data_IF_849613272933
#
_entry.id   IF_849613272933
#
_cell.length_a   1.000
_cell.length_b   1.000
_cell.length_c   1.000
_cell.angle_alpha   90.00
_cell.angle_beta   90.00
_cell.angle_gamma   90.00
#
_symmetry.space_group_name_H-M   'P 1'
#
loop_
_entity.id
_entity.type
_entity.pdbx_description
1 polymer ?
#
# COMPACT_ATOMS: atom_id res chain seq x y z
N UNK A 1 -17.40 2.09 11.71
CA UNK A 1 -16.15 1.38 11.33
C UNK A 1 -16.24 1.74 10.12
N UNK A 2 -15.43 2.60 9.65
CA UNK A 2 -14.71 2.49 8.31
C UNK A 2 -13.42 1.82 7.50
N UNK A 3 -13.93 1.17 7.01
CA UNK A 3 -12.69 0.13 5.98
C UNK A 3 -12.09 0.70 4.81
N UNK A 4 -10.41 0.76 5.03
CA UNK A 4 -10.02 1.85 3.85
C UNK A 4 -9.34 0.15 3.23
N UNK A 5 -9.63 0.33 1.93
CA UNK A 5 -8.91 -0.80 1.45
C UNK A 5 -7.51 -0.64 0.40
N UNK A 6 -6.10 -0.89 0.86
CA UNK A 6 -5.03 -0.17 0.44
C UNK A 6 -4.48 -1.15 -0.60
N UNK A 7 -4.20 -1.16 -1.45
CA UNK A 7 -4.07 -2.07 -2.53
C UNK A 7 -2.75 -1.72 -3.26
N UNK A 8 -1.92 -2.02 -2.70
CA UNK A 8 -0.31 -2.04 -3.50
C UNK A 8 0.04 -2.85 -4.75
N UNK A 9 0.04 -2.63 -6.20
CA UNK A 9 0.42 -3.10 -7.15
C UNK A 9 1.79 -3.48 -7.42
N UNK A 10 3.07 -4.56 -7.27
CA UNK A 10 4.24 -4.36 -6.98
C UNK A 10 4.32 -5.49 -8.06
N UNK A 11 5.56 -4.98 -8.94
CA UNK A 11 6.18 -6.39 -9.51
C UNK A 11 7.94 -6.34 -9.43
N UNK A 12 8.09 -7.77 -9.24
CA UNK A 12 8.96 -8.49 -8.92
C UNK A 12 9.59 -9.54 -10.34
N UNK A 13 10.82 -8.58 -11.08
CA UNK A 13 10.73 -9.29 -12.35
C UNK A 13 9.91 -9.35 -13.23
N UNK A 14 9.34 -10.47 -13.54
CA UNK A 14 8.40 -11.22 -14.24
C UNK A 14 6.77 -11.43 -13.58
N UNK A 15 7.12 -11.56 -12.64
CA UNK A 15 5.61 -11.88 -11.82
C UNK A 15 4.96 -10.52 -10.94
N UNK A 16 3.79 -10.37 -11.13
CA UNK A 16 2.64 -9.17 -10.71
C UNK A 16 2.60 -9.77 -9.32
N UNK A 17 2.56 -8.75 -7.78
CA UNK A 17 2.07 -9.45 -6.56
C UNK A 17 0.71 -7.80 -6.51
N UNK A 18 -0.02 -8.43 -5.84
CA UNK A 18 -0.61 -7.52 -4.79
C UNK A 18 -1.04 -7.48 -3.55
N UNK A 19 -0.48 -6.19 -2.97
CA UNK A 19 -0.17 -6.26 -1.12
C UNK A 19 -1.32 -5.29 -1.31
N UNK A 20 -2.41 -5.97 -0.34
CA UNK A 20 -3.70 -5.53 0.12
C UNK A 20 -3.72 -5.34 1.66
N UNK A 21 -3.88 -4.46 1.75
CA UNK A 21 -3.52 -3.87 3.13
C UNK A 21 -5.02 -3.01 3.90
N UNK A 22 -5.44 -3.73 4.86
CA UNK A 22 -6.75 -2.93 5.41
C UNK A 22 -7.24 -2.37 6.80
N UNK A 23 -7.19 -1.27 6.52
CA UNK A 23 -7.39 0.00 7.83
C UNK A 23 -8.30 0.10 8.21
N UNK A 24 -8.76 -0.07 9.34
CA UNK A 24 -9.70 0.45 10.07
C UNK A 24 -10.12 1.39 10.92
N UNK A 25 -10.68 2.35 10.57
CA UNK A 25 -10.77 3.80 11.50
C UNK A 25 -12.37 4.05 11.76
N UNK A 26 -12.30 4.43 12.99
CA UNK A 26 -13.47 5.14 13.27
C UNK A 26 -14.57 6.30 12.99
N UNK A 27 -13.04 7.18 12.16
CA UNK A 27 -13.61 8.50 11.50
C UNK A 27 -12.74 8.55 10.01
N UNK A 28 -13.61 9.03 9.53
CA UNK A 28 -12.85 9.37 8.13
C UNK A 28 -11.55 9.99 7.81
N UNK A 29 -10.48 9.77 7.23
CA UNK A 29 -9.16 9.69 7.13
C UNK A 29 -9.30 10.79 6.22
N UNK A 30 -8.57 11.82 6.50
CA UNK A 30 -8.66 13.13 5.92
C UNK A 30 -7.20 12.46 4.40
N UNK A 31 -7.41 13.48 3.58
CA UNK A 31 -6.73 13.15 2.36
C UNK A 31 -4.57 13.48 2.95
N UNK A 32 -4.68 14.27 3.85
CA UNK A 32 -3.31 14.21 4.20
C UNK A 32 -2.90 12.87 4.72
N UNK A 33 -3.61 12.04 5.51
CA UNK A 33 -3.53 10.49 6.34
C UNK A 33 -3.46 10.31 5.36
N UNK A 34 -4.53 9.81 3.91
CA UNK A 34 -4.37 8.39 3.14
C UNK A 34 -2.86 8.80 3.00
N UNK A 35 -2.22 9.87 1.95
CA UNK A 35 -1.15 10.37 1.21
C UNK A 35 -0.39 9.59 1.92
N UNK A 36 0.08 10.11 3.07
CA UNK A 36 0.90 9.98 4.33
C UNK A 36 1.05 8.50 4.21
N UNK A 37 -0.17 7.34 4.23
CA UNK A 37 -0.17 6.38 4.21
C UNK A 37 0.16 5.96 2.89
N UNK A 38 0.12 6.18 1.78
CA UNK A 38 0.35 5.85 0.54
C UNK A 38 1.74 5.59 0.55
N UNK A 39 2.72 6.64 0.63
CA UNK A 39 3.81 7.13 0.42
C UNK A 39 4.63 6.15 1.55
N UNK A 40 3.71 6.07 2.88
CA UNK A 40 4.45 5.05 3.74
C UNK A 40 4.52 3.90 3.69
N UNK A 41 3.62 3.16 3.19
CA UNK A 41 3.30 1.29 2.66
C UNK A 41 4.29 1.14 1.18
N UNK A 42 4.48 1.98 0.30
CA UNK A 42 5.07 1.94 -0.47
C UNK A 42 6.70 1.92 -0.50
N UNK A 43 6.98 2.57 0.66
CA UNK A 43 8.51 2.87 1.31
C UNK A 43 8.64 1.65 2.25
N UNK A 44 7.93 1.01 2.98
CA UNK A 44 7.96 0.34 3.85
C UNK A 44 8.04 -1.27 3.01
N UNK A 45 7.74 -1.71 2.13
CA UNK A 45 7.24 -2.18 1.60
C UNK A 45 8.86 -2.45 -0.18
N UNK A 46 8.85 -1.77 -0.10
CA UNK A 46 10.37 -1.17 -0.91
C UNK A 46 11.63 -1.80 0.14
N UNK A 47 11.32 -0.96 1.54
CA UNK A 47 12.96 -1.44 2.31
C UNK A 47 12.63 -2.93 2.83
N UNK A 48 11.78 -3.72 2.82
CA UNK A 48 11.52 -4.92 3.18
C UNK A 48 12.10 -5.75 2.69
N UNK A 49 11.60 -6.06 0.94
CA UNK A 49 12.54 -6.32 -0.07
C UNK A 49 13.58 -6.09 -0.43
N UNK A 50 13.82 -4.64 -0.35
CA UNK A 50 14.84 -4.25 -0.92
C UNK A 50 16.51 -5.12 0.71
N UNK A 51 15.81 -5.11 1.29
CA UNK A 51 16.64 -5.62 2.29
C UNK A 51 16.81 -7.15 2.22
N UNK A 52 15.79 -7.82 1.86
CA UNK A 52 15.89 -9.37 1.16
C UNK A 52 16.61 -9.43 -0.08
N UNK A 53 17.15 -8.09 -0.78
CA UNK A 53 17.99 -7.97 -1.93
C UNK A 53 16.65 -8.41 -3.16
N UNK A 54 15.70 -8.06 -3.00
CA UNK A 54 14.47 -8.44 -3.94
C UNK A 54 14.21 -6.74 -4.18
N UNK A 55 14.29 -6.48 -5.71
CA UNK A 55 13.77 -4.86 -6.34
C UNK A 55 12.27 -5.28 -6.92
N UNK A 56 11.54 -4.43 -5.52
CA UNK A 56 10.44 -4.17 -6.46
C UNK A 56 9.91 -2.76 -7.14
N UNK A 57 9.23 -3.30 -8.30
CA UNK A 57 8.69 -1.98 -8.84
C UNK A 57 7.57 -1.81 -8.68
N UNK A 58 7.16 -0.65 -7.91
CA UNK A 58 5.69 -0.15 -7.54
C UNK A 58 4.84 0.30 -9.01
N UNK A 59 3.94 -0.46 -9.09
CA UNK A 59 2.93 -0.25 -10.73
C UNK A 59 2.08 0.74 -9.73
N UNK A 60 1.15 0.32 -8.79
CA UNK A 60 -0.17 1.22 -8.51
C UNK A 60 -0.06 1.03 -7.10
N UNK A 61 -0.57 1.99 -6.28
CA UNK A 61 -1.09 2.39 -4.78
C UNK A 61 -1.77 2.87 -5.04
N UNK A 62 -3.26 2.20 -4.15
CA UNK A 62 -4.75 2.89 -4.44
C UNK A 62 -5.34 2.41 -2.76
N UNK A 63 -5.74 3.79 -2.30
CA UNK A 63 -6.59 2.99 -1.00
C UNK A 63 -7.85 3.74 -1.56
N UNK A 64 -9.14 2.87 -1.23
CA UNK A 64 -10.39 3.19 -1.64
C UNK A 64 -11.29 2.46 -0.17
N UNK A 65 -11.77 3.68 0.15
CA UNK A 65 -12.87 3.12 1.30
C UNK A 65 -13.70 1.96 0.96
N UNK A 66 -14.09 0.84 1.96
CA UNK A 66 -14.86 -0.17 1.64
C UNK A 66 -16.24 0.18 2.73
N UNK A 67 -17.38 0.17 2.05
CA UNK A 67 -18.41 0.62 2.71
C UNK A 67 -19.30 -0.63 3.10
#
# INVERSE_FOLDING_TARGET
MIEYLQELRVREGNQVRIINSHIFKEKCMTEDELEAKKIEFSKYMQEIYSSEGIKLEILENIITEVN
#
